data_IF_403197729080
#
_entry.id   IF_403197729080
#
_cell.length_a   1.000
_cell.length_b   1.000
_cell.length_c   1.000
_cell.angle_alpha   90.00
_cell.angle_beta   90.00
_cell.angle_gamma   90.00
#
_symmetry.space_group_name_H-M   'P 1'
#
loop_
_entity.id
_entity.type
_entity.pdbx_description
1 polymer ?
#
# COMPACT_ATOMS: atom_id res chain seq x y z
N UNK A 1 -18.85 -61.17 14.87
CA UNK A 1 -18.24 -59.68 15.63
C UNK A 1 -18.08 -58.89 14.66
N UNK A 2 -19.25 -57.28 14.92
CA UNK A 2 -18.69 -56.48 14.01
C UNK A 2 -17.76 -55.36 15.46
N UNK A 3 -16.53 -54.85 14.49
CA UNK A 3 -15.63 -54.08 15.14
C UNK A 3 -16.35 -52.44 14.77
N UNK A 4 -16.47 -51.82 15.76
CA UNK A 4 -16.96 -50.65 15.25
C UNK A 4 -15.58 -49.81 15.64
N UNK A 5 -15.96 -48.63 14.40
CA UNK A 5 -14.68 -48.05 14.37
C UNK A 5 -15.44 -46.50 15.11
N UNK A 6 -15.49 -45.77 16.58
CA UNK A 6 -15.50 -44.49 17.05
C UNK A 6 -14.38 -43.77 16.13
N UNK A 7 -15.26 -42.73 15.29
CA UNK A 7 -14.87 -41.17 14.33
C UNK A 7 -15.21 -40.16 15.61
N UNK A 8 -14.43 -40.25 16.85
CA UNK A 8 -14.37 -38.32 17.51
C UNK A 8 -14.20 -37.29 16.54
N UNK A 9 -14.85 -36.80 15.23
CA UNK A 9 -14.77 -35.43 15.40
C UNK A 9 -15.03 -34.24 16.04
N UNK A 10 -13.86 -34.35 16.15
CA UNK A 10 -13.45 -32.89 17.52
C UNK A 10 -14.15 -32.14 16.57
N UNK A 11 -15.22 -30.64 16.93
CA UNK A 11 -16.05 -29.54 16.21
C UNK A 11 -14.59 -28.54 16.16
N UNK A 12 -14.02 -28.38 15.06
CA UNK A 12 -13.27 -27.08 15.00
C UNK A 12 -14.12 -26.09 14.68
N UNK A 13 -14.64 -25.13 15.53
CA UNK A 13 -15.43 -24.10 15.54
C UNK A 13 -14.15 -23.42 13.77
N UNK A 14 -15.22 -23.02 13.18
CA UNK A 14 -14.45 -22.15 12.34
C UNK A 14 -13.94 -20.42 12.88
N UNK A 15 -12.75 -20.64 13.29
CA UNK A 15 -12.60 -19.07 13.66
C UNK A 15 -12.29 -18.16 12.52
N UNK A 16 -13.68 -16.73 12.48
CA UNK A 16 -13.50 -16.27 11.26
C UNK A 16 -12.26 -15.75 10.30
N UNK A 17 -11.81 -16.52 9.61
CA UNK A 17 -11.22 -15.83 8.62
C UNK A 17 -11.53 -13.87 8.70
N UNK A 18 -10.09 -13.41 9.09
CA UNK A 18 -10.41 -11.71 8.77
C UNK A 18 -10.23 -11.49 7.07
N UNK A 19 -11.69 -10.88 7.00
CA UNK A 19 -11.70 -10.44 5.24
C UNK A 19 -10.25 -9.78 4.90
N UNK A 20 -9.63 -10.29 3.82
CA UNK A 20 -8.41 -9.93 3.38
C UNK A 20 -8.03 -8.77 2.40
N UNK A 21 -8.67 -7.36 3.00
CA UNK A 21 -8.85 -6.29 2.76
C UNK A 21 -7.25 -5.92 3.11
N UNK A 22 -6.37 -5.77 2.04
CA UNK A 22 -5.51 -4.52 2.43
C UNK A 22 -5.64 -3.17 2.68
N UNK A 23 -4.82 -2.36 3.93
CA UNK A 23 -5.63 -1.49 4.09
C UNK A 23 -5.28 -0.41 3.11
N UNK A 24 -5.79 0.40 3.07
CA UNK A 24 -5.52 2.25 2.29
C UNK A 24 -4.07 2.51 2.81
N UNK A 25 -3.11 2.82 1.76
CA UNK A 25 -2.00 3.77 2.15
C UNK A 25 -2.17 4.91 3.66
N UNK A 26 -1.68 5.12 4.25
CA UNK A 26 -2.03 5.93 5.63
C UNK A 26 -1.90 7.12 5.21
N UNK A 27 -1.32 8.21 4.64
CA UNK A 27 -1.66 9.47 4.10
C UNK A 27 0.08 9.74 3.41
N UNK A 28 0.09 11.27 2.35
CA UNK A 28 0.91 11.42 1.72
C UNK A 28 2.77 11.24 2.36
N UNK A 29 2.64 11.82 4.03
CA UNK A 29 3.87 11.75 4.72
C UNK A 29 3.72 10.49 5.55
N UNK A 30 3.79 9.38 5.47
CA UNK A 30 3.20 8.60 6.84
C UNK A 30 4.11 8.52 7.76
N UNK A 31 3.59 8.65 8.99
CA UNK A 31 4.72 8.60 10.51
C UNK A 31 5.06 6.92 9.95
N UNK A 32 6.51 6.81 10.64
CA UNK A 32 7.24 5.94 10.20
C UNK A 32 6.51 4.64 11.19
N UNK A 33 5.64 4.57 11.94
CA UNK A 33 5.03 3.39 12.70
C UNK A 33 3.64 2.68 11.45
N UNK A 34 2.86 4.03 11.42
CA UNK A 34 1.97 3.76 10.16
C UNK A 34 2.36 2.90 9.08
N UNK A 35 3.49 3.52 8.16
CA UNK A 35 4.74 3.12 7.19
C UNK A 35 4.51 1.46 7.62
N UNK A 36 5.63 0.80 8.52
CA UNK A 36 6.32 -0.12 8.77
C UNK A 36 4.55 -1.13 8.97
N UNK A 37 3.34 -0.70 9.62
CA UNK A 37 2.39 -1.52 9.51
C UNK A 37 1.56 -2.10 8.29
N UNK A 38 1.85 -0.63 7.65
CA UNK A 38 0.80 -0.89 6.81
C UNK A 38 2.15 -1.62 5.41
N UNK A 39 3.30 -1.52 5.29
CA UNK A 39 4.35 -2.43 4.95
C UNK A 39 3.89 -3.90 5.24
N UNK A 40 4.41 -4.16 6.19
CA UNK A 40 3.90 -5.29 7.24
C UNK A 40 2.70 -6.19 6.26
N UNK A 41 1.68 -5.52 6.04
CA UNK A 41 0.49 -5.85 6.04
C UNK A 41 0.87 -6.22 4.43
N UNK A 42 1.51 -5.14 3.68
CA UNK A 42 1.17 -5.58 2.03
C UNK A 42 2.23 -6.39 1.54
N UNK A 43 3.16 -6.89 3.03
CA UNK A 43 4.10 -7.65 2.96
C UNK A 43 3.47 -9.48 2.77
N UNK A 44 2.64 -9.35 4.29
CA UNK A 44 1.99 -10.62 3.78
C UNK A 44 0.86 -10.82 2.99
N UNK A 45 0.22 -9.65 2.48
CA UNK A 45 -0.64 -9.77 1.00
C UNK A 45 0.14 -10.65 0.01
N UNK A 46 0.80 -10.05 -0.32
CA UNK A 46 2.15 -10.58 -1.77
C UNK A 46 2.54 -11.52 -1.16
N UNK A 47 2.89 -11.85 -0.50
CA UNK A 47 3.41 -13.53 0.19
C UNK A 47 2.14 -14.13 0.01
N UNK A 48 1.00 -14.20 0.46
CA UNK A 48 -0.46 -14.85 0.32
C UNK A 48 -0.97 -14.95 -1.38
N UNK A 49 -1.21 -14.29 -2.09
CA UNK A 49 -1.21 -14.06 -3.50
C UNK A 49 -0.03 -14.16 -4.49
N UNK A 50 1.22 -14.49 -4.01
CA UNK A 50 2.15 -15.43 -4.74
C UNK A 50 2.86 -13.97 -5.81
N UNK A 51 2.83 -12.87 -5.25
CA UNK A 51 3.64 -11.95 -5.28
C UNK A 51 5.47 -11.75 -4.68
N UNK A 52 5.26 -12.69 -3.98
CA UNK A 52 6.45 -12.44 -2.98
C UNK A 52 8.04 -13.01 -3.86
N UNK A 53 7.51 -14.08 -4.58
CA UNK A 53 8.96 -14.11 -6.17
C UNK A 53 9.22 -12.99 -6.37
N UNK A 54 8.12 -12.54 -6.84
CA UNK A 54 8.62 -11.37 -8.69
C UNK A 54 9.38 -10.20 -7.17
N UNK A 55 8.89 -9.92 -5.75
CA UNK A 55 9.35 -8.95 -5.12
C UNK A 55 10.69 -9.19 -4.68
N UNK A 56 11.34 -10.15 -5.40
CA UNK A 56 12.80 -10.64 -5.03
C UNK A 56 13.44 -10.98 -6.44
N UNK A 57 12.72 -10.08 -7.52
CA UNK A 57 13.57 -10.69 -8.90
C UNK A 57 13.39 -11.57 -9.49
N UNK A 58 12.38 -12.56 -8.55
CA UNK A 58 12.32 -14.37 -9.25
C UNK A 58 10.69 -13.94 -9.58
N UNK A 59 10.86 -15.13 -10.79
CA UNK A 59 9.57 -15.23 -11.69
C UNK A 59 8.53 -16.61 -10.58
N UNK A 60 7.27 -15.75 -10.50
CA UNK A 60 6.19 -16.44 -10.16
C UNK A 60 5.82 -17.70 -10.58
N UNK A 61 5.24 -18.58 -9.77
CA UNK A 61 5.11 -20.28 -10.39
C UNK A 61 4.43 -20.34 -11.22
N UNK A 62 3.29 -19.06 -11.50
CA UNK A 62 2.53 -19.16 -12.95
C UNK A 62 3.38 -19.26 -14.39
N UNK A 63 4.35 -18.57 -14.25
CA UNK A 63 5.14 -18.60 -15.23
C UNK A 63 6.07 -20.05 -15.68
N UNK A 64 6.39 -20.96 -15.03
CA UNK A 64 7.18 -22.12 -14.88
C UNK A 64 6.80 -22.81 -16.15
N UNK A 65 5.36 -22.98 -16.32
CA UNK A 65 5.02 -23.55 -17.85
C UNK A 65 5.76 -23.06 -19.14
N UNK A 66 6.43 -21.66 -18.79
CA UNK A 66 6.82 -21.12 -20.18
C UNK A 66 8.47 -21.33 -20.24
N UNK A 67 9.20 -22.28 -19.64
CA UNK A 67 10.03 -22.26 -19.38
C UNK A 67 10.38 -22.88 -20.75
N UNK A 68 11.37 -22.42 -21.46
CA UNK A 68 12.16 -22.89 -22.78
C UNK A 68 13.21 -24.28 -22.90
N UNK A 69 12.42 -25.26 -23.82
CA UNK A 69 13.13 -26.13 -24.08
C UNK A 69 14.98 -26.25 -24.57
N UNK A 70 15.56 -26.83 -23.82
CA UNK A 70 17.22 -26.65 -24.03
C UNK A 70 17.67 -27.53 -25.46
N UNK A 71 17.95 -26.58 -26.35
CA UNK A 71 18.51 -27.18 -27.55
C UNK A 71 19.55 -28.22 -28.15
N UNK A 72 19.80 -28.49 -26.74
CA UNK A 72 21.56 -29.27 -26.53
C UNK A 72 21.27 -31.08 -26.26
N UNK A 73 19.97 -31.01 -25.86
CA UNK A 73 18.75 -32.46 -25.88
C UNK A 73 18.80 -32.66 -27.96
N UNK A 74 19.08 -31.77 -28.51
CA UNK A 74 18.70 -32.32 -29.76
C UNK A 74 19.51 -31.80 -30.78
N UNK A 75 20.99 -31.89 -30.51
CA UNK A 75 22.05 -31.29 -31.43
C UNK A 75 21.86 -32.11 -32.55
N UNK A 76 22.73 -30.98 -33.75
CA UNK A 76 22.97 -31.13 -34.86
C UNK A 76 23.70 -32.92 -35.27
N UNK A 77 23.00 -33.21 -36.10
CA UNK A 77 23.44 -34.54 -36.27
C UNK A 77 24.82 -34.60 -37.35
N UNK A 78 25.98 -35.01 -37.44
CA UNK A 78 26.55 -34.80 -38.31
C UNK A 78 26.68 -35.19 -39.96
N UNK A 79 27.59 -34.78 -40.63
CA UNK A 79 26.96 -34.89 -42.09
C UNK A 79 27.16 -36.10 -42.82
N UNK A 80 27.16 -37.20 -41.98
CA UNK A 80 27.17 -38.66 -42.58
C UNK A 80 25.66 -39.50 -42.23
N UNK A 81 25.03 -38.78 -41.15
CA UNK A 81 23.91 -39.21 -41.08
C UNK A 81 22.78 -39.19 -42.03
N UNK A 82 23.10 -39.17 -43.28
CA UNK A 82 22.17 -39.24 -44.47
C UNK A 82 21.28 -37.92 -44.44
N UNK A 83 21.04 -37.37 -45.35
CA UNK A 83 20.32 -36.16 -46.00
C UNK A 83 19.02 -36.07 -45.26
N UNK A 84 18.15 -36.71 -45.59
CA UNK A 84 16.78 -37.19 -44.51
C UNK A 84 16.71 -37.31 -43.20
N UNK A 85 17.62 -37.95 -42.52
CA UNK A 85 18.01 -37.89 -40.96
C UNK A 85 18.55 -36.49 -40.84
N UNK A 86 19.54 -35.71 -41.63
CA UNK A 86 19.54 -34.03 -41.52
C UNK A 86 18.35 -33.43 -41.23
N UNK A 87 17.32 -33.07 -42.53
CA UNK A 87 16.82 -32.73 -42.36
C UNK A 87 15.44 -32.31 -41.49
N UNK A 88 15.37 -33.73 -41.13
CA UNK A 88 13.88 -34.55 -39.84
C UNK A 88 14.70 -33.87 -38.84
N UNK A 89 15.89 -33.47 -38.45
CA UNK A 89 16.86 -32.83 -37.57
C UNK A 89 16.59 -31.27 -37.20
N UNK A 90 16.82 -31.35 -38.70
CA UNK A 90 16.65 -29.57 -38.64
C UNK A 90 15.31 -28.73 -38.45
N UNK A 91 14.45 -29.28 -38.99
CA UNK A 91 13.01 -29.18 -38.70
C UNK A 91 12.50 -29.37 -37.47
N UNK A 92 13.00 -30.25 -36.75
CA UNK A 92 12.80 -30.26 -35.38
C UNK A 92 13.35 -29.67 -34.46
N UNK A 93 14.84 -28.92 -35.10
CA UNK A 93 15.57 -27.45 -34.09
C UNK A 93 14.29 -26.80 -34.53
N UNK A 94 14.35 -26.67 -35.56
CA UNK A 94 13.54 -24.81 -35.95
C UNK A 94 12.13 -24.77 -35.15
N UNK A 95 11.67 -26.31 -35.56
CA UNK A 95 10.25 -25.71 -34.57
C UNK A 95 10.16 -25.67 -33.17
N UNK A 96 11.13 -26.15 -32.11
CA UNK A 96 11.88 -26.05 -30.57
C UNK A 96 12.10 -24.40 -30.82
N UNK A 97 12.93 -24.10 -31.64
CA UNK A 97 13.29 -22.52 -31.69
C UNK A 97 11.79 -21.69 -31.91
N UNK A 98 11.19 -22.33 -32.70
CA UNK A 98 9.69 -21.52 -32.93
C UNK A 98 8.69 -21.82 -31.20
N UNK A 99 8.83 -22.60 -30.81
CA UNK A 99 8.03 -22.60 -29.51
C UNK A 99 8.42 -22.13 -28.75
N UNK A 100 10.22 -21.99 -28.64
CA UNK A 100 10.71 -21.46 -27.52
C UNK A 100 10.25 -19.72 -27.61
N UNK A 101 10.30 -19.44 -28.83
CA UNK A 101 9.88 -18.03 -28.91
C UNK A 101 8.77 -17.45 -29.12
N UNK A 102 7.68 -18.52 -29.01
CA UNK A 102 6.07 -18.19 -28.49
C UNK A 102 6.57 -18.29 -26.89
N UNK A 103 6.98 -18.93 -26.24
CA UNK A 103 6.92 -19.22 -24.72
C UNK A 103 7.70 -18.63 -24.35
N UNK A 104 8.69 -17.89 -24.57
CA UNK A 104 9.17 -16.77 -24.46
C UNK A 104 8.27 -15.10 -24.35
N UNK A 105 7.52 -14.86 -25.19
CA UNK A 105 6.76 -13.80 -25.57
C UNK A 105 5.57 -13.80 -24.62
N UNK A 106 5.09 -15.11 -24.50
CA UNK A 106 3.97 -15.09 -23.49
C UNK A 106 4.47 -15.12 -21.66
N UNK A 107 5.45 -16.03 -21.32
CA UNK A 107 6.11 -15.76 -20.15
C UNK A 107 5.99 -13.99 -20.53
N UNK A 108 6.89 -13.38 -20.78
CA UNK A 108 6.84 -12.00 -21.13
C UNK A 108 5.46 -11.08 -20.69
N UNK A 109 4.90 -11.24 -21.36
CA UNK A 109 3.16 -10.55 -21.20
C UNK A 109 2.54 -10.77 -20.21
N UNK A 110 2.82 -12.74 -19.71
CA UNK A 110 2.06 -13.06 -17.93
C UNK A 110 2.97 -11.88 -16.95
N UNK A 111 4.27 -11.93 -17.27
CA UNK A 111 4.73 -11.12 -16.05
C UNK A 111 4.49 -9.78 -16.05
N UNK A 112 3.94 -8.77 -16.87
CA UNK A 112 3.88 -7.53 -17.14
C UNK A 112 2.31 -7.76 -16.64
N UNK A 113 1.52 -8.86 -17.16
CA UNK A 113 0.15 -9.13 -16.18
C UNK A 113 -0.01 -8.75 -15.06
N UNK A 114 1.32 -9.87 -14.54
CA UNK A 114 1.24 -9.60 -12.85
C UNK A 114 1.53 -8.44 -12.42
N UNK A 115 2.47 -7.63 -13.07
CA UNK A 115 3.11 -6.61 -12.52
C UNK A 115 1.80 -4.97 -12.30
N UNK A 116 1.33 -4.91 -13.94
CA UNK A 116 0.41 -4.43 -14.08
C UNK A 116 -1.17 -4.48 -13.10
N UNK A 117 -1.22 -5.36 -13.30
CA UNK A 117 -2.29 -6.37 -11.64
C UNK A 117 -1.86 -5.68 -10.21
N UNK A 118 -0.86 -5.88 -10.40
CA UNK A 118 -0.19 -5.73 -8.27
C UNK A 118 -0.15 -3.97 -8.89
N UNK A 119 0.43 -2.67 -9.64
CA UNK A 119 -0.08 -1.94 -9.61
C UNK A 119 -1.50 -1.12 -9.77
N UNK A 120 -2.37 -1.51 -9.81
CA UNK A 120 -3.80 -1.83 -10.23
C UNK A 120 -4.29 -1.63 -8.61
N UNK A 121 -3.75 -2.45 -8.11
CA UNK A 121 -4.16 -2.47 -6.90
C UNK A 121 -3.46 -1.35 -5.71
N UNK A 122 -2.40 -1.38 -6.06
CA UNK A 122 -1.90 0.21 -5.01
C UNK A 122 -2.44 1.33 -5.69
N UNK A 123 -2.88 1.52 -6.90
CA UNK A 123 -3.77 2.84 -7.04
C UNK A 123 -4.94 2.94 -6.00
N UNK A 124 -5.81 1.79 -6.21
CA UNK A 124 -6.82 1.74 -5.39
C UNK A 124 -6.40 2.18 -3.88
N UNK A 125 -5.60 1.91 -3.49
CA UNK A 125 -5.33 2.22 -2.33
C UNK A 125 -4.22 3.18 -1.72
N UNK A 126 -3.76 3.55 -3.11
CA UNK A 126 -3.21 4.65 -2.71
C UNK A 126 -4.01 6.14 -2.74
N UNK A 127 -4.96 5.73 -4.24
CA UNK A 127 -5.78 7.02 -4.06
C UNK A 127 -6.55 7.96 -3.26
N UNK A 128 -6.70 7.23 -2.05
CA UNK A 128 -7.79 8.16 -0.97
C UNK A 128 -7.03 9.43 -0.12
N UNK A 129 -5.54 8.76 -0.27
CA UNK A 129 -5.07 9.30 0.72
C UNK A 129 -3.89 10.02 0.68
N UNK A 130 -2.96 9.14 -0.64
CA UNK A 130 -1.95 9.89 -0.98
C UNK A 130 -1.85 9.94 -2.76
N UNK A 131 -2.94 10.57 -3.05
CA UNK A 131 -2.74 11.21 -4.29
C UNK A 131 -1.31 11.97 -5.16
N UNK A 132 -0.95 13.21 -4.69
CA UNK A 132 0.51 12.99 -5.09
C UNK A 132 1.38 12.37 -5.59
N UNK A 133 1.70 11.38 -3.97
CA UNK A 133 2.39 10.11 -4.28
C UNK A 133 2.36 9.58 -5.21
N UNK A 134 1.30 8.95 -5.25
CA UNK A 134 0.11 8.24 -6.67
C UNK A 134 1.02 8.95 -7.83
N UNK A 135 0.38 9.91 -7.97
CA UNK A 135 1.29 10.67 -9.41
C UNK A 135 2.54 10.28 -9.88
N UNK A 136 3.05 10.45 -8.47
CA UNK A 136 4.65 10.39 -8.92
C UNK A 136 5.23 8.81 -9.43
N UNK A 137 4.63 8.16 -8.28
CA UNK A 137 5.47 6.81 -8.82
C UNK A 137 4.12 6.39 -9.75
N UNK A 138 3.31 6.84 -10.67
CA UNK A 138 2.48 6.49 -12.25
C UNK A 138 3.43 7.25 -13.20
N UNK A 139 3.89 8.53 -12.79
CA UNK A 139 4.95 8.76 -13.71
C UNK A 139 6.34 8.21 -14.23
N UNK A 140 7.03 7.74 -12.70
CA UNK A 140 8.11 7.02 -12.49
C UNK A 140 8.30 5.59 -12.90
N UNK A 141 7.13 4.62 -13.12
CA UNK A 141 7.03 3.50 -13.09
C UNK A 141 6.09 2.63 -14.17
N UNK A 142 5.81 3.67 -15.19
CA UNK A 142 4.96 3.53 -16.40
C UNK A 142 6.15 2.33 -17.20
N UNK A 143 5.79 1.73 -18.11
CA UNK A 143 6.20 0.49 -18.87
C UNK A 143 6.56 0.91 -20.08
N UNK A 144 7.57 0.91 -20.42
CA UNK A 144 8.11 1.35 -21.56
C UNK A 144 7.42 0.94 -22.93
N UNK A 145 6.78 2.07 -23.67
CA UNK A 145 6.01 1.19 -25.29
C UNK A 145 4.61 1.85 -24.72
N UNK A 146 4.26 2.33 -23.96
CA UNK A 146 2.84 2.26 -23.77
C UNK A 146 2.20 3.43 -23.77
N UNK A 147 1.65 4.61 -24.44
CA UNK A 147 1.16 5.89 -24.16
C UNK A 147 0.46 6.23 -23.54
N UNK A 148 0.71 7.20 -22.97
CA UNK A 148 -0.04 7.56 -21.24
C UNK A 148 -1.58 8.27 -21.38
N UNK A 149 -1.98 7.48 -20.70
CA UNK A 149 -3.20 7.77 -20.81
C UNK A 149 -4.15 6.62 -19.85
N UNK A 150 -5.34 6.09 -20.08
CA UNK A 150 -6.32 5.42 -19.61
C UNK A 150 -5.52 3.89 -20.14
N UNK A 151 -4.85 3.60 -20.97
CA UNK A 151 -4.38 2.07 -21.36
C UNK A 151 -3.03 2.01 -20.93
N UNK A 152 -2.32 2.63 -20.16
CA UNK A 152 -0.79 2.88 -19.60
C UNK A 152 -0.63 1.78 -18.33
N UNK A 153 0.34 0.70 -19.05
CA UNK A 153 0.85 -0.27 -17.89
C UNK A 153 1.58 -0.05 -17.03
N UNK A 154 2.00 -0.14 -15.69
CA UNK A 154 2.56 0.05 -14.61
C UNK A 154 3.28 -0.97 -14.05
N UNK A 155 4.79 -0.91 -13.89
CA UNK A 155 5.00 -1.92 -12.58
C UNK A 155 5.06 -1.88 -11.61
N UNK A 156 4.33 -2.69 -11.26
CA UNK A 156 3.37 -2.73 -9.40
C UNK A 156 4.76 -2.69 -8.97
N UNK A 157 5.46 -4.17 -9.21
CA UNK A 157 6.25 -4.47 -8.24
C UNK A 157 7.61 -3.18 -8.14
N UNK A 158 7.73 -2.55 -9.17
CA UNK A 158 8.85 -1.32 -9.35
C UNK A 158 8.17 -0.29 -7.85
N UNK A 159 6.78 -0.03 -8.33
CA UNK A 159 5.72 0.91 -7.25
C UNK A 159 6.27 0.62 -6.14
N UNK A 160 5.65 -0.57 -5.82
CA UNK A 160 5.93 -0.86 -3.92
C UNK A 160 7.38 -1.29 -3.29
N UNK A 161 8.28 -1.04 -4.54
CA UNK A 161 9.39 -1.47 -4.09
C UNK A 161 10.11 0.19 -3.34
N UNK A 162 9.55 1.12 -4.40
CA UNK A 162 9.89 2.44 -3.68
C UNK A 162 9.10 2.84 -2.50
N UNK A 163 7.63 2.52 -2.48
CA UNK A 163 7.06 2.78 -1.17
C UNK A 163 7.96 1.84 -0.21
N UNK A 164 8.04 0.59 -0.22
CA UNK A 164 9.21 0.42 0.84
C UNK A 164 10.50 0.37 1.38
N UNK A 165 11.34 1.22 0.25
CA UNK A 165 11.90 1.86 0.64
C UNK A 165 11.64 3.08 1.63
N UNK A 166 10.62 3.80 1.17
CA UNK A 166 10.57 4.58 2.51
C UNK A 166 10.61 3.95 4.29
N UNK A 167 10.16 3.06 3.98
CA UNK A 167 10.78 2.69 5.34
C UNK A 167 12.30 2.78 6.30
N UNK A 168 12.98 3.02 4.70
CA UNK A 168 14.63 2.82 5.14
C UNK A 168 15.16 4.47 5.18
N UNK A 169 14.08 5.56 4.79
CA UNK A 169 14.28 7.04 4.64
C UNK A 169 14.43 7.72 5.88
N UNK A 170 15.36 8.38 6.33
CA UNK A 170 15.78 9.17 7.20
C UNK A 170 14.79 10.01 7.69
N UNK A 171 14.15 10.65 8.93
CA UNK A 171 12.97 11.20 9.24
C UNK A 171 13.48 12.63 9.04
N UNK A 172 12.91 13.08 8.70
CA UNK A 172 13.19 14.71 7.99
C UNK A 172 12.80 15.36 9.37
N UNK A 173 13.79 16.46 9.60
CA UNK A 173 13.89 17.67 10.40
C UNK A 173 13.27 17.97 11.24
N UNK A 174 11.18 18.12 10.99
CA UNK A 174 10.34 18.28 11.76
C UNK A 174 9.95 16.84 12.56
N UNK A 175 10.55 15.95 11.56
CA UNK A 175 9.81 14.94 12.43
C UNK A 175 10.49 14.41 13.98
N UNK A 176 12.26 14.75 13.68
CA UNK A 176 13.00 14.62 14.46
C UNK A 176 12.87 15.70 15.57
N UNK A 177 12.10 16.74 15.59
CA UNK A 177 12.02 18.29 16.42
C UNK A 177 10.88 17.49 17.48
N UNK A 178 9.75 16.44 16.58
CA UNK A 178 8.40 16.41 17.17
C UNK A 178 8.96 15.30 18.25
N UNK A 179 9.91 14.32 17.88
CA UNK A 179 10.29 13.38 18.65
C UNK A 179 10.73 13.48 19.92
N UNK A 180 11.63 14.78 19.64
CA UNK A 180 12.13 15.29 20.78
C UNK A 180 11.57 16.14 21.43
N UNK A 181 10.28 16.60 21.31
CA UNK A 181 9.52 17.22 21.99
C UNK A 181 8.71 16.44 22.62
N UNK A 182 8.46 15.28 22.02
CA UNK A 182 7.52 14.37 22.95
C UNK A 182 8.49 13.80 23.69
N UNK A 183 9.67 13.15 23.92
CA UNK A 183 10.54 12.89 24.91
C UNK A 183 10.65 14.21 25.73
N UNK A 184 10.07 15.52 25.24
CA UNK A 184 10.82 16.42 26.29
C UNK A 184 9.38 16.69 27.31
N UNK A 185 8.17 16.00 26.76
CA UNK A 185 7.06 16.03 27.61
C UNK A 185 7.22 15.04 28.26
N UNK A 186 7.54 13.68 28.13
CA UNK A 186 7.56 12.71 28.62
C UNK A 186 8.63 13.03 30.25
N UNK A 187 9.29 13.71 29.72
CA UNK A 187 10.53 13.99 31.19
C UNK A 187 9.61 14.86 32.10
N UNK A 188 9.19 16.02 31.52
CA UNK A 188 8.29 17.18 31.84
C UNK A 188 7.16 16.39 32.60
N UNK A 189 6.85 14.87 33.01
CA UNK A 189 5.38 14.62 33.72
C UNK A 189 5.71 13.55 33.86
N UNK A 190 6.76 13.55 35.08
CA UNK A 190 6.72 12.26 35.88
C UNK A 190 5.48 11.47 36.35
N UNK A 191 5.51 10.03 37.04
CA UNK A 191 4.42 9.62 37.58
C UNK A 191 4.33 9.78 38.59
N UNK A 192 3.05 10.48 39.37
CA UNK A 192 2.94 10.29 40.58
C UNK A 192 2.81 9.36 41.62
N UNK A 193 3.38 9.27 42.60
CA UNK A 193 3.27 8.57 43.79
C UNK A 193 2.02 7.91 43.77
N UNK A 194 2.12 6.63 44.33
CA UNK A 194 0.82 5.82 44.10
C UNK A 194 0.03 5.51 42.58
N UNK A 195 0.48 5.62 41.79
CA UNK A 195 0.49 5.31 40.37
C UNK A 195 -0.22 4.12 40.06
N UNK A 196 -0.84 3.53 39.17
CA UNK A 196 -1.11 1.91 38.74
C UNK A 196 0.38 0.98 38.39
N UNK A 197 0.34 0.28 37.93
CA UNK A 197 1.26 -0.43 37.13
C UNK A 197 0.57 -0.57 36.19
N UNK A 198 -0.60 0.03 35.36
CA UNK A 198 -0.86 -0.03 34.15
C UNK A 198 -0.20 1.44 33.65
N UNK A 199 -0.47 2.37 34.66
CA UNK A 199 0.07 3.83 34.25
C UNK A 199 1.66 4.01 33.95
N UNK A 200 2.18 3.24 34.84
CA UNK A 200 3.63 2.75 34.47
C UNK A 200 3.57 2.09 33.33
N UNK A 201 3.45 0.99 32.90
CA UNK A 201 3.23 0.06 32.15
C UNK A 201 3.58 0.75 30.82
N UNK A 202 1.98 1.75 30.29
CA UNK A 202 2.08 2.54 28.98
C UNK A 202 2.95 3.25 28.88
N UNK A 203 3.47 4.26 30.29
CA UNK A 203 4.31 5.16 29.95
C UNK A 203 5.79 4.16 29.12
N UNK A 204 5.82 3.36 29.78
CA UNK A 204 7.14 2.67 29.25
C UNK A 204 7.01 2.50 27.80
N UNK A 205 5.61 1.67 27.74
CA UNK A 205 5.16 1.07 25.98
C UNK A 205 5.53 2.67 25.06
N UNK A 206 4.83 3.74 25.66
CA UNK A 206 5.10 4.93 24.73
C UNK A 206 6.64 5.30 24.67
N UNK A 207 7.15 5.18 25.55
CA UNK A 207 8.56 5.67 25.08
C UNK A 207 9.60 4.38 24.67
N UNK A 208 8.97 2.93 24.85
CA UNK A 208 10.39 1.87 24.11
C UNK A 208 9.70 1.65 22.36
N UNK A 209 8.58 1.56 22.38
CA UNK A 209 8.06 1.62 20.99
C UNK A 209 7.77 2.83 20.43
N UNK A 210 7.50 4.44 20.54
CA UNK A 210 6.76 5.65 20.08
C UNK A 210 7.63 6.36 20.08
N UNK A 211 8.95 6.70 20.91
CA UNK A 211 10.15 7.75 21.16
C UNK A 211 11.27 6.63 20.92
N UNK A 212 11.97 5.68 21.51
CA UNK A 212 13.43 5.20 21.40
C UNK A 212 13.24 4.87 19.64
N UNK A 213 12.70 3.96 19.47
CA UNK A 213 13.48 3.75 17.93
C UNK A 213 13.72 4.96 17.00
N UNK A 214 13.07 5.93 17.19
CA UNK A 214 13.24 7.63 16.29
C UNK A 214 14.07 8.83 17.19
N UNK A 215 14.57 8.36 17.97
CA UNK A 215 15.94 8.80 18.18
C UNK A 215 17.10 9.03 17.53
N UNK A 216 17.62 9.95 17.22
CA UNK A 216 18.98 10.00 16.79
C UNK A 216 20.09 8.94 17.39
N UNK A 217 19.75 9.07 18.77
CA UNK A 217 20.73 7.88 19.20
C UNK A 217 19.95 7.13 20.29
N UNK A 218 18.95 5.88 19.91
CA UNK A 218 18.20 5.02 20.66
C UNK A 218 18.67 4.46 21.61
N UNK A 219 18.32 4.51 23.32
CA UNK A 219 18.74 3.90 24.48
C UNK A 219 18.66 2.27 24.12
N UNK A 220 19.76 1.70 24.48
CA UNK A 220 20.31 0.07 24.48
C UNK A 220 20.80 -0.26 25.51
N UNK A 221 20.50 -1.85 26.18
CA UNK A 221 20.92 -2.38 26.86
C UNK A 221 20.87 -1.70 28.31
N UNK A 222 21.68 -1.17 28.96
CA UNK A 222 21.98 -0.69 30.73
C UNK A 222 21.63 1.03 30.76
N UNK A 223 21.41 1.43 29.28
CA UNK A 223 21.22 2.66 29.47
C UNK A 223 19.59 3.08 29.09
N UNK A 224 18.92 1.81 28.23
CA UNK A 224 17.41 1.81 28.00
C UNK A 224 17.32 1.36 29.80
N UNK A 225 17.31 0.65 30.34
CA UNK A 225 17.09 -0.25 31.57
C UNK A 225 17.28 1.12 32.71
N UNK A 226 18.30 1.91 32.50
CA UNK A 226 18.19 2.74 33.51
C UNK A 226 17.26 4.21 33.03
N UNK A 227 16.94 4.93 32.03
CA UNK A 227 16.15 5.73 31.86
C UNK A 227 14.78 4.99 32.45
N UNK A 228 14.25 3.81 32.07
CA UNK A 228 13.19 3.00 32.58
C UNK A 228 12.66 2.82 34.37
N UNK A 229 14.14 3.17 35.18
CA UNK A 229 14.05 2.97 36.11
C UNK A 229 13.65 4.07 36.44
N UNK A 230 14.62 5.25 35.92
CA UNK A 230 14.34 6.99 36.07
C UNK A 230 12.39 7.24 36.42
N UNK A 231 12.08 7.20 35.35
CA UNK A 231 10.58 7.01 34.94
C UNK A 231 9.28 6.24 35.92
N UNK A 232 10.33 5.66 37.16
CA UNK A 232 9.42 5.41 38.21
C UNK A 232 8.71 7.12 38.96
N UNK A 233 7.86 6.30 39.61
CA UNK A 233 7.44 7.32 41.05
C UNK A 233 8.45 8.23 41.88
N UNK A 234 8.97 9.36 41.86
CA UNK A 234 9.85 9.83 43.11
C UNK A 234 9.64 9.08 44.19
N UNK A 235 8.64 8.63 45.06
CA UNK A 235 8.75 8.10 46.17
C UNK A 235 9.33 6.56 46.11
N UNK A 236 9.08 5.86 44.94
CA UNK A 236 9.94 4.63 44.44
C UNK A 236 11.48 4.67 44.36
N UNK A 237 11.84 5.45 43.81
CA UNK A 237 13.05 5.89 43.41
C UNK A 237 14.57 5.30 44.25
N UNK A 238 14.28 5.18 44.99
CA UNK A 238 15.25 4.90 46.18
C UNK A 238 15.08 3.21 45.83
N UNK A 239 14.19 2.41 45.88
CA UNK A 239 13.99 1.54 45.52
C UNK A 239 14.19 1.16 44.27
N UNK A 240 14.03 1.71 43.28
CA UNK A 240 14.56 1.90 42.26
C UNK A 240 16.57 1.47 41.95
N UNK A 241 16.86 1.94 42.67
CA UNK A 241 18.22 2.36 42.37
C UNK A 241 18.77 1.19 43.25
N UNK A 242 18.26 0.72 44.42
CA UNK A 242 18.64 -0.98 44.68
C UNK A 242 18.60 -1.60 43.99
N UNK A 243 17.18 -1.78 43.41
CA UNK A 243 16.90 -3.04 41.87
C UNK A 243 17.83 -2.87 41.18
N UNK A 244 18.56 -0.97 40.65
CA UNK A 244 19.16 -1.20 39.45
C UNK A 244 20.79 -2.22 40.02
N UNK A 245 21.36 -1.89 41.46
CA UNK A 245 22.06 -2.57 42.05
C UNK A 245 22.13 -3.92 42.11
N UNK A 246 20.74 -4.62 42.45
CA UNK A 246 20.77 -6.04 42.16
C UNK A 246 21.02 -6.68 41.59
N UNK A 247 20.33 -5.86 40.19
CA UNK A 247 20.43 -6.39 38.86
C UNK A 247 21.34 -6.43 38.09
N UNK A 248 22.03 -5.40 38.34
CA UNK A 248 23.73 -5.27 38.00
C UNK A 248 24.76 -6.26 38.34
N UNK A 249 24.36 -6.73 39.91
CA UNK A 249 25.40 -7.68 40.30
C UNK A 249 24.87 -8.85 39.36
N UNK A 250 23.46 -9.25 39.31
CA UNK A 250 23.23 -10.10 39.06
C UNK A 250 23.56 -10.74 37.28
N UNK A 251 23.93 -9.33 36.75
CA UNK A 251 24.07 -9.63 35.79
C UNK A 251 23.29 -9.30 34.61
N UNK A 252 22.16 -9.32 34.64
CA UNK A 252 20.75 -8.97 34.56
C UNK A 252 20.21 -7.41 33.69
N UNK A 253 20.77 -6.50 34.02
CA UNK A 253 20.34 -5.27 34.54
C UNK A 253 20.32 -4.68 32.80
N UNK A 254 21.21 -5.45 31.77
CA UNK A 254 21.08 -4.95 30.32
C UNK A 254 19.89 -5.52 29.69
N UNK A 255 19.19 -6.82 30.42
CA UNK A 255 18.22 -7.09 29.79
C UNK A 255 16.32 -6.20 30.36
N UNK A 256 16.55 -5.53 29.43
CA UNK A 256 15.02 -4.56 29.75
C UNK A 256 13.75 -5.20 29.98
N UNK A 257 13.17 -6.16 29.64
CA UNK A 257 12.07 -6.54 29.99
C UNK A 257 12.51 -7.56 31.22
N UNK A 258 13.08 -7.93 32.00
CA UNK A 258 13.84 -8.37 33.80
C UNK A 258 13.08 -6.84 34.29
N UNK A 259 13.87 -5.81 33.94
CA UNK A 259 13.85 -4.81 34.68
C UNK A 259 12.62 -4.12 35.00
N UNK A 260 11.94 -4.26 33.42
CA UNK A 260 10.42 -3.32 33.64
C UNK A 260 9.85 -4.57 34.74
N UNK A 261 9.67 -5.71 34.41
CA UNK A 261 9.26 -6.98 35.53
C UNK A 261 9.32 -6.43 36.38
N UNK A 262 10.52 -6.12 37.26
CA UNK A 262 10.95 -6.21 38.59
C UNK A 262 10.43 -4.73 38.72
N UNK A 263 10.16 -3.23 38.35
CA UNK A 263 10.09 -2.25 38.17
C UNK A 263 8.16 -2.19 38.63
N UNK A 264 7.75 -2.96 37.51
CA UNK A 264 6.15 -3.17 38.05
C UNK A 264 5.96 -4.25 38.73
N UNK A 265 6.38 -5.03 39.33
CA UNK A 265 6.25 -5.79 40.97
C UNK A 265 6.80 -4.74 42.37
N UNK A 266 7.76 -3.61 41.67
CA UNK A 266 7.92 -2.59 42.92
C UNK A 266 6.95 -1.59 43.01
N UNK A 267 6.06 -1.18 41.74
CA UNK A 267 5.07 -0.45 41.39
C UNK A 267 3.88 -0.76 42.27
N UNK A 268 3.37 -2.40 42.25
CA UNK A 268 2.36 -2.79 42.51
C UNK A 268 2.07 -2.81 43.95
N UNK A 269 3.50 -3.30 44.61
CA UNK A 269 3.82 -3.19 45.97
C UNK A 269 3.33 -1.92 46.67
N UNK A 270 3.26 -1.20 45.95
CA UNK A 270 2.71 0.57 46.62
C UNK A 270 1.71 1.11 46.08
N UNK A 271 1.24 0.43 45.30
CA UNK A 271 -0.38 1.19 44.46
C UNK A 271 -0.96 1.43 45.52
N UNK A 272 -1.74 3.14 45.35
CA UNK A 272 -2.92 3.22 46.22
C UNK A 272 -3.91 2.67 46.36
N UNK A 273 -4.67 2.22 47.21
CA UNK A 273 -5.77 1.21 47.34
C UNK A 273 -7.10 2.03 46.20
N UNK A 274 -6.89 3.13 45.91
CA UNK A 274 -7.59 3.52 45.05
C UNK A 274 -7.71 3.45 43.58
N UNK A 275 -5.99 3.00 43.09
CA UNK A 275 -5.55 2.73 41.89
C UNK A 275 -5.59 1.41 41.68
N UNK A 276 -5.87 0.70 42.29
CA UNK A 276 -6.23 -0.26 42.28
C UNK A 276 -7.89 -1.03 41.91
N UNK A 277 -8.39 0.19 42.30
CA UNK A 277 -10.41 -0.09 41.68
C UNK A 277 -10.40 0.32 39.95
N UNK A 278 -9.37 1.50 39.88
CA UNK A 278 -9.58 2.29 38.55
C UNK A 278 -8.57 1.67 37.47
N UNK A 279 -8.05 0.49 37.04
CA UNK A 279 -7.53 0.36 35.26
C UNK A 279 -7.62 1.49 34.70
N UNK A 280 -7.68 2.44 34.31
CA UNK A 280 -7.71 3.46 33.40
C UNK A 280 -6.41 3.68 33.49
N UNK A 281 -5.87 3.97 31.65
CA UNK A 281 -4.88 4.14 31.43
C UNK A 281 -4.79 6.08 31.61
N UNK A 282 -3.75 6.05 32.13
CA UNK A 282 -3.41 7.51 32.48
C UNK A 282 -3.67 8.66 31.60
N UNK A 283 -4.28 9.55 31.77
CA UNK A 283 -4.89 10.54 30.61
C UNK A 283 -3.83 11.07 29.65
N UNK A 284 -2.85 11.34 30.01
CA UNK A 284 -1.34 12.08 29.78
C UNK A 284 -0.56 11.40 28.61
N UNK A 285 -0.76 9.88 28.85
CA UNK A 285 -0.11 8.79 28.06
C UNK A 285 -0.60 9.21 26.72
N UNK A 286 -2.38 8.45 26.97
CA UNK A 286 -3.19 8.66 25.83
C UNK A 286 -3.12 10.04 25.13
N UNK A 287 -3.10 11.81 25.37
CA UNK A 287 -2.96 12.55 25.15
C UNK A 287 -1.54 12.78 24.31
N UNK A 288 -0.36 12.80 24.86
CA UNK A 288 1.07 12.85 24.37
C UNK A 288 1.13 11.94 22.98
N UNK A 289 0.52 10.18 22.87
CA UNK A 289 0.69 9.69 21.52
C UNK A 289 -0.39 10.29 20.62
N UNK A 290 -1.68 11.00 21.54
CA UNK A 290 -2.34 11.37 20.32
C UNK A 290 -1.87 12.64 19.78
N UNK A 291 -1.16 13.52 20.90
CA UNK A 291 -0.86 14.93 20.22
C UNK A 291 0.58 14.57 19.54
N UNK A 292 1.17 13.91 19.39
CA UNK A 292 2.34 13.54 18.67
C UNK A 292 1.75 13.09 17.08
N UNK A 293 0.64 12.21 17.07
CA UNK A 293 -0.06 11.26 16.18
C UNK A 293 -0.66 12.78 15.46
N UNK A 294 -0.94 13.71 16.04
CA UNK A 294 -1.11 15.23 15.30
C UNK A 294 -0.40 16.16 15.08
N UNK A 295 0.66 16.67 15.88
CA UNK A 295 1.75 17.61 15.40
C UNK A 295 2.58 16.68 14.49
N UNK A 296 2.82 15.52 14.30
CA UNK A 296 3.12 15.04 13.14
C UNK A 296 2.64 15.40 11.59
N UNK A 297 1.02 15.10 12.04
CA UNK A 297 0.08 14.97 10.60
C UNK A 297 -0.30 16.39 10.44
N UNK A 298 0.46 17.71 11.19
CA UNK A 298 -0.06 19.10 11.03
C UNK A 298 0.72 20.31 10.36
N UNK A 299 2.05 19.78 10.82
CA UNK A 299 2.97 20.74 10.26
C UNK A 299 3.94 20.45 8.62
N UNK A 300 3.46 18.98 7.87
CA UNK A 300 4.08 18.92 7.19
C UNK A 300 3.05 19.37 5.50
N UNK A 301 1.91 19.69 5.66
CA UNK A 301 1.58 20.87 4.81
C UNK A 301 1.82 21.94 4.47
N UNK A 302 2.36 22.55 5.38
CA UNK A 302 2.99 23.45 5.04
C UNK A 302 4.15 23.53 4.54
N UNK A 303 5.16 22.96 4.54
CA UNK A 303 6.14 22.60 4.37
C UNK A 303 6.62 21.92 2.52
N UNK A 304 5.24 21.20 2.58
CA UNK A 304 5.28 21.35 0.33
C UNK A 304 5.39 21.95 -0.21
N UNK A 305 4.14 23.26 -0.11
CA UNK A 305 4.04 24.57 -0.64
C UNK A 305 4.90 25.40 -1.19
N UNK A 306 6.25 25.29 -0.46
CA UNK A 306 7.63 26.18 -0.53
C UNK A 306 8.46 25.00 -1.67
N UNK A 307 8.30 23.89 -1.90
CA UNK A 307 9.15 22.56 -2.87
C UNK A 307 8.38 22.55 -4.13
N UNK A 308 7.66 23.62 -4.44
CA UNK A 308 6.76 23.38 -5.95
C UNK A 308 7.81 24.84 -6.75
N UNK A 309 8.55 25.64 -6.34
CA UNK A 309 9.10 26.54 -6.68
C UNK A 309 10.60 26.17 -7.43
N UNK A 310 9.93 25.57 -8.86
CA UNK A 310 11.37 25.35 -9.87
C UNK A 310 11.17 23.95 -10.86
N UNK A 311 10.28 24.44 -11.35
CA UNK A 311 10.30 23.53 -13.24
C UNK A 311 9.17 23.94 -13.79
N UNK A 312 8.95 24.30 -15.26
CA UNK A 312 7.82 24.54 -16.15
C UNK A 312 7.62 23.10 -16.51
N UNK A 313 6.06 22.84 -16.29
CA UNK A 313 5.99 21.32 -16.71
C UNK A 313 5.01 21.98 -17.74
N UNK A 314 5.20 21.34 -19.30
CA UNK A 314 4.49 21.57 -20.46
C UNK A 314 2.64 22.17 -20.13
N UNK A 315 1.65 22.69 -21.23
CA UNK A 315 0.59 22.86 -20.56
C UNK A 315 -0.19 22.08 -20.95
N UNK A 316 0.02 20.80 -21.34
CA UNK A 316 -1.18 19.62 -22.00
C UNK A 316 -1.80 18.92 -21.41
N UNK A 317 -1.05 18.64 -19.77
CA UNK A 317 -1.93 17.59 -18.68
C UNK A 317 -3.03 18.32 -18.12
N UNK A 318 -3.46 19.63 -18.09
CA UNK A 318 -4.08 20.26 -16.76
C UNK A 318 -5.42 20.25 -17.05
N UNK A 319 -6.49 19.73 -17.76
CA UNK A 319 -7.32 19.65 -18.03
C UNK A 319 -8.50 18.91 -17.92
N UNK A 320 -8.34 17.61 -16.92
CA UNK A 320 -9.37 16.60 -17.02
C UNK A 320 -10.20 16.46 -15.47
N UNK A 321 -9.24 16.71 -14.59
CA UNK A 321 -9.57 16.25 -13.24
C UNK A 321 -10.29 17.34 -12.26
N UNK A 322 -10.94 18.69 -12.75
CA UNK A 322 -11.37 19.64 -11.48
C UNK A 322 -13.15 19.70 -12.18
N UNK A 323 -13.49 18.28 -11.45
CA UNK A 323 -15.17 18.41 -11.11
C UNK A 323 -15.45 19.33 -10.12
N UNK A 324 -15.40 20.83 -10.20
CA UNK A 324 -16.28 21.91 -9.54
C UNK A 324 -17.44 22.24 -9.45
N UNK A 325 -18.41 21.72 -8.53
CA UNK A 325 -20.03 22.59 -8.17
C UNK A 325 -19.41 23.74 -7.48
N UNK A 326 -19.73 24.64 -8.26
CA UNK A 326 -20.10 26.07 -7.49
C UNK A 326 -21.98 26.31 -8.07
N UNK A 327 -22.75 26.90 -7.11
CA UNK A 327 -23.62 27.51 -6.91
C UNK A 327 -23.68 28.68 -7.25
N UNK A 328 -23.55 29.89 -8.11
CA UNK A 328 -24.40 31.39 -7.23
C UNK A 328 -24.71 32.21 -8.28
N UNK A 329 -25.35 32.56 -8.25
CA UNK A 329 -26.25 33.78 -9.36
C UNK A 329 -25.48 35.09 -9.88
N UNK A 330 -25.57 35.55 -11.22
CA UNK A 330 -25.37 37.02 -11.02
C UNK A 330 -25.63 37.46 -12.55
N UNK A 331 -26.17 38.52 -12.73
CA UNK A 331 -27.01 39.07 -13.97
C UNK A 331 -26.61 39.55 -15.05
N UNK A 332 -27.08 39.39 -16.24
CA UNK A 332 -27.25 40.55 -17.31
C UNK A 332 -26.14 41.02 -18.24
N UNK A 333 -25.77 41.38 -19.46
CA UNK A 333 -26.41 40.94 -20.60
C UNK A 333 -25.62 41.54 -21.74
N UNK A 334 -25.99 40.89 -23.16
CA UNK A 334 -25.75 41.41 -24.44
C UNK A 334 -24.71 40.59 -24.91
N UNK A 335 -25.16 40.38 -26.40
CA UNK A 335 -25.98 40.79 -27.53
C UNK A 335 -24.81 40.66 -28.86
N UNK A 336 -25.40 40.01 -29.86
CA UNK A 336 -24.24 39.56 -30.47
C UNK A 336 -24.85 38.61 -31.62
N UNK A 337 -25.84 38.67 -32.80
CA UNK A 337 -26.35 37.93 -33.77
C UNK A 337 -25.34 37.43 -34.61
N UNK A 338 -25.09 36.52 -35.66
CA UNK A 338 -24.41 36.24 -36.60
C UNK A 338 -24.26 34.93 -37.28
N UNK A 339 -25.34 35.39 -38.72
CA UNK A 339 -26.14 34.38 -39.33
C UNK A 339 -25.01 33.48 -39.92
N UNK A 340 -24.82 31.95 -40.53
CA UNK A 340 -24.03 31.19 -41.27
C UNK A 340 -24.18 29.82 -41.41
N UNK A 341 -24.24 29.06 -42.61
CA UNK A 341 -24.76 28.10 -42.94
C UNK A 341 -24.59 26.87 -41.92
N UNK A 342 -25.86 25.57 -41.64
CA UNK A 342 -25.16 24.31 -41.29
C UNK A 342 -25.16 23.81 -42.45
N UNK A 343 -24.02 23.05 -42.54
CA UNK A 343 -23.74 21.69 -42.86
C UNK A 343 -24.05 20.13 -42.25
N UNK A 344 -24.55 19.84 -42.87
CA UNK A 344 -25.49 18.21 -42.21
C UNK A 344 -24.51 17.14 -41.99
N UNK A 345 -24.23 17.06 -40.56
CA UNK A 345 -23.34 15.80 -40.03
C UNK A 345 -23.73 15.52 -38.72
N UNK A 346 -24.59 16.19 -37.93
CA UNK A 346 -24.56 15.83 -36.38
C UNK A 346 -25.79 14.36 -36.10
N UNK A 347 -24.63 13.10 -36.37
CA UNK A 347 -25.96 11.96 -36.35
C UNK A 347 -25.65 10.89 -35.06
N UNK A 348 -25.02 11.50 -34.22
CA UNK A 348 -24.68 10.99 -33.27
C UNK A 348 -24.54 11.58 -32.02
N UNK A 349 -25.44 12.26 -31.64
CA UNK A 349 -25.70 13.67 -30.21
C UNK A 349 -26.75 11.96 -29.51
N UNK A 350 -26.48 12.28 -27.70
CA UNK A 350 -27.33 12.30 -26.65
C UNK A 350 -28.39 13.26 -26.65
N UNK A 351 -29.52 12.91 -26.93
CA UNK A 351 -31.10 13.75 -26.60
C UNK A 351 -30.73 14.53 -25.19
N UNK A 352 -31.19 15.98 -25.23
CA UNK A 352 -31.28 16.83 -24.48
C UNK A 352 -31.94 16.18 -22.66
N UNK A 353 -31.41 16.85 -21.92
CA UNK A 353 -31.43 16.38 -20.87
C UNK A 353 -33.05 15.86 -20.43
N UNK A 354 -33.41 14.85 -20.26
CA UNK A 354 -34.64 13.97 -20.17
C UNK A 354 -35.67 13.89 -21.44
N UNK A 355 -35.15 14.10 -22.71
CA UNK A 355 -35.33 13.85 -23.64
C UNK A 355 -35.60 11.96 -24.04
N UNK A 356 -36.48 11.30 -24.52
CA UNK A 356 -36.26 9.80 -25.17
C UNK A 356 -36.15 10.11 -26.28
N UNK A 357 -35.54 8.91 -27.72
CA UNK A 357 -35.79 8.69 -28.98
C UNK A 357 -37.78 8.55 -28.77
N UNK A 358 -37.57 8.77 -30.34
CA UNK A 358 -39.65 8.50 -30.69
C UNK A 358 -40.09 6.84 -30.15
N UNK A 359 -39.39 6.44 -29.92
CA UNK A 359 -40.14 4.32 -29.39
C UNK A 359 -39.86 4.55 -27.53
N UNK A 360 -39.66 6.26 -27.05
CA UNK A 360 -39.63 6.49 -25.83
C UNK A 360 -38.20 5.09 -25.12
N UNK A 361 -37.30 4.49 -25.55
CA UNK A 361 -36.76 3.88 -25.12
C UNK A 361 -34.92 3.96 -24.84
N UNK A 362 -34.96 5.03 -25.52
CA UNK A 362 -33.53 5.26 -25.06
C UNK A 362 -33.26 7.24 -25.57
N UNK A 363 -31.81 7.26 -24.84
CA UNK A 363 -31.97 8.45 -24.79
C UNK A 363 -30.54 9.45 -26.14
N UNK A 364 -30.65 8.66 -26.96
CA UNK A 364 -30.23 8.73 -28.19
C UNK A 364 -30.73 8.81 -29.11
N UNK A 365 -30.06 9.61 -30.23
CA UNK A 365 -30.94 10.81 -31.64
C UNK A 365 -30.54 9.63 -32.35
N UNK A 366 -31.62 8.58 -33.16
CA UNK A 366 -31.45 8.10 -34.00
C UNK A 366 -32.33 7.57 -35.24
N UNK A 367 -32.38 8.13 -36.31
CA UNK A 367 -32.84 7.99 -37.43
C UNK A 367 -33.55 6.52 -38.28
N UNK A 368 -33.87 5.46 -37.24
CA UNK A 368 -34.06 3.90 -37.47
C UNK A 368 -34.76 3.47 -36.16
N UNK A 369 -34.78 2.05 -36.44
CA UNK A 369 -35.37 1.41 -34.90
C UNK A 369 -34.78 1.34 -33.49
N UNK A 370 -35.50 1.81 -32.75
CA UNK A 370 -34.33 1.72 -31.64
C UNK A 370 -34.04 0.37 -30.91
N UNK A 371 -32.53 -0.19 -31.29
CA UNK A 371 -32.13 -1.01 -30.95
C UNK A 371 -32.38 -1.19 -29.25
N UNK A 372 -32.53 -0.76 -28.69
CA UNK A 372 -33.43 -0.84 -26.87
C UNK A 372 -34.72 -1.04 -26.87
N UNK A 373 -35.57 -0.95 -27.75
CA UNK A 373 -36.70 -1.52 -27.98
C UNK A 373 -36.81 -2.83 -28.21
N UNK A 374 -37.99 -3.44 -27.55
CA UNK A 374 -38.14 -4.99 -27.52
C UNK A 374 -38.49 -5.83 -28.82
N UNK A 375 -38.90 -5.06 -29.17
CA UNK A 375 -39.64 -5.34 -30.61
C UNK A 375 -38.58 -5.76 -31.66
N UNK A 376 -37.29 -4.95 -31.30
CA UNK A 376 -35.95 -4.76 -32.27
C UNK A 376 -35.37 -6.18 -32.31
N UNK A 377 -35.64 -7.53 -33.10
CA UNK A 377 -35.23 -8.72 -33.35
C UNK A 377 -33.53 -9.30 -33.86
N UNK A 378 -33.55 -7.69 -34.47
CA UNK A 378 -32.20 -8.08 -35.67
C UNK A 378 -30.70 -7.14 -35.43
N UNK A 379 -30.03 -7.27 -34.76
CA UNK A 379 -28.71 -6.55 -35.08
C UNK A 379 -27.98 -6.69 -35.71
N UNK A 380 -27.61 -5.60 -36.98
CA UNK A 380 -26.50 -5.87 -38.25
C UNK A 380 -25.07 -6.02 -37.51
N UNK A 381 -24.63 -7.33 -38.22
CA UNK A 381 -23.76 -8.08 -38.40
C UNK A 381 -22.54 -7.52 -38.35
N UNK A 382 -22.10 -6.11 -38.84
CA UNK A 382 -21.53 -4.91 -39.36
C UNK A 382 -20.67 -4.76 -38.35
N UNK A 383 -19.86 -4.76 -37.45
CA UNK A 383 -18.40 -4.28 -37.38
C UNK A 383 -17.29 -5.30 -36.67
N UNK A 384 -16.41 -5.55 -37.57
CA UNK A 384 -15.48 -6.44 -37.99
C UNK A 384 -14.60 -6.37 -39.38
N UNK A 385 -14.49 -5.42 -40.20
CA UNK A 385 -13.63 -5.43 -41.33
C UNK A 385 -12.30 -4.42 -40.85
N UNK A 386 -11.30 -5.26 -40.43
CA UNK A 386 -9.84 -4.62 -40.30
C UNK A 386 -9.80 -4.10 -41.70
N UNK A 387 -9.17 -3.14 -42.12
CA UNK A 387 -8.13 -2.90 -42.98
C UNK A 387 -7.12 -3.20 -42.56
N UNK A 388 -6.64 -4.53 -43.32
CA UNK A 388 -5.29 -4.59 -43.82
C UNK A 388 -4.85 -3.57 -44.95
N UNK A 389 -3.65 -2.38 -44.75
CA UNK A 389 -3.44 -1.67 -45.86
C UNK A 389 -1.85 -2.20 -46.29
N UNK A 390 -1.94 -2.90 -47.68
CA UNK A 390 -0.60 -2.97 -48.58
C UNK A 390 -0.08 -1.18 -48.63
#
# INVERSE_FOLDING_TARGET
>A
MPVAFASDVVGAVPTSSPSSSTPDFPEEDPTKEALDKWIDAWDAYAATNGYAPMLQGRDPPSVIQFTERDLSHIPALPPDAGASAIAAREALRAQVIHDNAIKRAQRLDTLCDHRHRFALLLIVHLRPRAGLRLQRLLASHIVSGTVGGNDALYDGIAMYQELRALRTVRMTKPQRDAVRRALADLEASPLTDGCSVQAFSSRVNVFTRDINPFLDRPYAGSSLSEFIVEQMPPGLLQAGLALMRELTRAGTFANADEVIRECKTLVAAHEAPAARATSAPAPLAVVTAKEMKRLLAADDAAALQSAVGGRPLAPEALAVLAGKKSSSAAKKPGGGSATGPRTTSDRTGRLPDGGRCADGTCQFRHDGPCFRHPKTTTVPSRVFENKEST
#
